data_IF_250800190935
#
_entry.id   IF_250800190935
#
_cell.length_a   1.000
_cell.length_b   1.000
_cell.length_c   1.000
_cell.angle_alpha   90.00
_cell.angle_beta   90.00
_cell.angle_gamma   90.00
#
_symmetry.space_group_name_H-M   'P 1'
#
loop_
_entity.id
_entity.type
_entity.pdbx_description
1 polymer ?
#
# COMPACT_ATOMS: atom_id res chain seq x y z
N UNK A 1 -36.39 -44.30 -54.27
CA UNK A 1 -35.69 -44.46 -52.98
C UNK A 1 -34.31 -44.78 -52.70
N UNK A 2 -33.70 -43.79 -51.35
CA UNK A 2 -32.04 -43.85 -51.64
C UNK A 2 -31.06 -44.99 -51.35
N UNK A 3 -30.21 -45.11 -51.79
CA UNK A 3 -28.61 -45.81 -51.80
C UNK A 3 -27.42 -45.18 -51.79
N UNK A 4 -26.63 -44.86 -51.39
CA UNK A 4 -25.39 -43.89 -50.93
C UNK A 4 -24.46 -44.24 -52.18
N UNK A 5 -23.49 -43.74 -52.56
CA UNK A 5 -22.14 -44.30 -52.71
C UNK A 5 -20.80 -43.97 -51.62
N UNK A 6 -19.70 -44.70 -51.42
CA UNK A 6 -19.09 -44.80 -50.13
C UNK A 6 -17.82 -43.65 -50.31
N UNK A 7 -17.19 -44.26 -49.34
CA UNK A 7 -16.08 -43.13 -49.22
C UNK A 7 -14.58 -43.05 -50.22
N UNK A 8 -14.21 -42.12 -50.23
CA UNK A 8 -12.67 -41.78 -50.60
C UNK A 8 -11.30 -41.28 -49.78
N UNK A 9 -10.81 -42.49 -49.56
CA UNK A 9 -9.38 -42.28 -48.22
C UNK A 9 -8.39 -41.53 -49.29
N UNK A 10 -7.71 -40.66 -48.04
CA UNK A 10 -6.03 -40.44 -48.01
C UNK A 10 -5.44 -39.89 -48.86
N UNK A 11 -4.71 -38.57 -48.66
CA UNK A 11 -3.57 -38.08 -49.20
C UNK A 11 -2.79 -37.28 -48.17
N UNK A 12 -1.60 -37.97 -48.09
CA UNK A 12 -0.45 -37.45 -46.71
C UNK A 12 0.15 -35.92 -47.71
N UNK A 13 1.00 -35.36 -47.20
CA UNK A 13 2.25 -34.66 -47.05
C UNK A 13 2.88 -33.93 -46.14
N UNK A 14 3.71 -34.49 -45.06
CA UNK A 14 5.16 -33.87 -45.29
C UNK A 14 5.43 -32.15 -44.99
N UNK A 15 6.24 -32.05 -44.46
CA UNK A 15 7.00 -30.83 -43.82
C UNK A 15 7.74 -29.95 -45.42
N UNK A 16 7.40 -28.49 -44.63
CA UNK A 16 8.21 -27.87 -45.18
C UNK A 16 8.52 -26.65 -43.98
N UNK A 17 9.74 -26.90 -43.67
CA UNK A 17 10.29 -26.16 -42.72
C UNK A 17 10.45 -24.67 -43.23
N UNK A 18 10.09 -23.66 -43.15
CA UNK A 18 10.03 -22.35 -43.91
C UNK A 18 10.64 -21.18 -42.36
N UNK A 19 11.70 -21.27 -42.45
CA UNK A 19 12.29 -20.00 -41.35
C UNK A 19 11.81 -19.06 -42.04
N UNK A 20 10.91 -18.23 -41.09
CA UNK A 20 10.69 -16.96 -40.60
C UNK A 20 10.53 -16.36 -39.33
N UNK A 21 11.67 -15.01 -39.17
CA UNK A 21 12.06 -14.29 -38.31
C UNK A 21 10.92 -13.46 -37.93
N UNK A 22 10.00 -14.04 -36.42
CA UNK A 22 9.14 -13.11 -35.88
C UNK A 22 9.81 -12.50 -34.25
N UNK A 23 10.27 -11.05 -34.59
CA UNK A 23 10.16 -10.46 -33.88
C UNK A 23 9.22 -10.38 -32.43
N UNK A 24 9.81 -10.88 -31.56
CA UNK A 24 8.13 -11.21 -30.67
C UNK A 24 8.46 -10.40 -29.44
N UNK A 25 8.19 -9.12 -28.94
CA UNK A 25 7.77 -8.77 -27.51
C UNK A 25 8.09 -9.40 -26.82
N UNK A 26 8.88 -8.76 -25.87
CA UNK A 26 9.31 -9.29 -24.49
C UNK A 26 8.24 -9.62 -23.67
N UNK A 27 7.62 -10.87 -23.56
CA UNK A 27 6.33 -11.33 -22.89
C UNK A 27 6.77 -11.46 -21.71
N UNK A 28 5.61 -11.10 -20.84
CA UNK A 28 5.73 -10.56 -19.11
C UNK A 28 5.19 -12.37 -18.42
N UNK A 29 5.08 -13.36 -19.64
CA UNK A 29 4.69 -14.89 -19.58
C UNK A 29 5.67 -15.59 -17.82
N UNK A 30 7.05 -15.83 -18.39
CA UNK A 30 7.69 -16.31 -17.56
C UNK A 30 7.73 -16.15 -16.01
N UNK A 31 7.59 -14.41 -16.15
CA UNK A 31 7.54 -14.12 -14.50
C UNK A 31 6.35 -14.34 -13.52
N UNK A 32 4.97 -14.77 -14.79
CA UNK A 32 3.99 -14.87 -13.98
C UNK A 32 3.60 -16.40 -13.86
N UNK A 33 4.45 -17.14 -14.41
CA UNK A 33 4.55 -19.02 -14.36
C UNK A 33 5.75 -18.77 -12.92
N UNK A 34 6.67 -17.81 -12.71
CA UNK A 34 7.86 -18.23 -11.68
C UNK A 34 7.02 -18.41 -10.45
N UNK A 35 6.53 -16.90 -10.40
CA UNK A 35 5.57 -16.52 -9.38
C UNK A 35 4.39 -17.56 -9.07
N UNK A 36 3.84 -18.05 -9.81
CA UNK A 36 2.46 -19.24 -9.69
C UNK A 36 3.08 -20.40 -8.99
N UNK A 37 4.75 -20.57 -9.46
CA UNK A 37 5.02 -21.83 -8.60
C UNK A 37 5.66 -21.34 -7.24
N UNK A 38 6.67 -20.75 -7.06
CA UNK A 38 6.62 -20.26 -6.17
C UNK A 38 5.96 -19.64 -4.71
N UNK A 39 4.47 -19.32 -5.55
CA UNK A 39 3.31 -19.15 -4.15
C UNK A 39 2.58 -20.77 -4.26
N UNK A 40 3.19 -21.75 -5.07
CA UNK A 40 2.97 -23.51 -4.69
C UNK A 40 3.45 -23.82 -3.66
N UNK A 41 4.52 -23.74 -3.89
CA UNK A 41 6.02 -24.14 -2.88
C UNK A 41 5.03 -23.91 -1.76
N UNK A 42 5.27 -22.15 -1.06
CA UNK A 42 4.84 -21.37 -0.34
C UNK A 42 3.94 -22.09 0.61
N UNK A 43 2.96 -22.48 -0.23
CA UNK A 43 1.41 -23.29 0.61
C UNK A 43 1.59 -24.27 0.48
N UNK A 44 2.42 -25.07 0.35
CA UNK A 44 2.59 -26.77 0.43
C UNK A 44 2.56 -26.39 1.89
N UNK A 45 1.55 -28.10 2.17
CA UNK A 45 1.80 -28.18 3.91
C UNK A 45 1.11 -27.14 4.84
N UNK A 46 0.62 -26.41 4.15
CA UNK A 46 -0.24 -25.02 4.83
C UNK A 46 -1.28 -25.70 5.43
N UNK A 47 -2.18 -26.97 5.50
CA UNK A 47 -3.31 -27.23 6.06
C UNK A 47 -3.65 -28.29 5.79
N UNK A 48 -3.75 -29.36 7.28
CA UNK A 48 -4.08 -30.65 6.83
C UNK A 48 -4.91 -31.30 5.33
N UNK A 49 -4.45 -32.40 5.24
CA UNK A 49 -5.10 -33.40 4.57
C UNK A 49 -6.57 -34.10 4.43
N UNK A 50 -7.27 -33.68 4.23
CA UNK A 50 -8.50 -33.96 3.99
C UNK A 50 -8.61 -35.39 4.09
N UNK A 51 -7.96 -36.08 3.49
CA UNK A 51 -7.93 -37.54 3.38
C UNK A 51 -7.17 -38.30 4.29
N UNK A 52 -6.12 -37.57 5.12
CA UNK A 52 -5.33 -38.25 5.88
C UNK A 52 -6.08 -39.27 7.18
N UNK A 53 -7.42 -38.50 7.70
CA UNK A 53 -7.71 -39.86 8.60
C UNK A 53 -9.05 -40.56 7.97
N UNK A 54 -9.12 -40.30 7.17
CA UNK A 54 -10.39 -41.10 6.26
C UNK A 54 -9.82 -42.72 6.46
N UNK A 55 -10.40 -43.59 6.53
CA UNK A 55 -9.89 -45.01 6.35
C UNK A 55 -9.34 -45.48 5.55
N UNK A 56 -9.73 -45.44 4.22
CA UNK A 56 -8.50 -45.21 3.22
C UNK A 56 -7.24 -44.55 3.48
N UNK A 57 -6.80 -43.77 4.36
CA UNK A 57 -5.64 -42.75 4.31
C UNK A 57 -5.74 -41.88 2.76
N UNK A 58 -4.79 -41.04 3.02
CA UNK A 58 -4.08 -40.28 1.78
C UNK A 58 -3.63 -41.19 0.97
N UNK A 59 -4.54 -41.04 -0.61
CA UNK A 59 -4.03 -41.96 -1.71
C UNK A 59 -2.56 -41.12 -2.57
N UNK A 60 -2.30 -39.59 -2.00
CA UNK A 60 -1.05 -39.27 -2.76
C UNK A 60 0.16 -39.03 -1.64
N UNK A 61 1.33 -39.90 -2.95
CA UNK A 61 2.44 -39.96 -2.12
C UNK A 61 3.10 -38.33 -1.97
N UNK A 62 3.51 -37.59 -2.70
CA UNK A 62 3.66 -36.75 -3.02
C UNK A 62 2.53 -35.53 -2.41
N UNK A 63 1.86 -35.76 -1.27
CA UNK A 63 0.49 -35.03 -1.09
C UNK A 63 1.36 -33.30 -0.51
N UNK A 64 0.15 -32.82 -1.49
CA UNK A 64 0.29 -31.42 -1.04
C UNK A 64 -0.02 -30.66 0.57
N UNK A 65 -0.95 -31.12 1.10
CA UNK A 65 -1.39 -31.27 2.33
C UNK A 65 -0.92 -31.68 3.25
N UNK A 66 -0.95 -31.40 5.02
CA UNK A 66 -0.02 -31.85 5.60
C UNK A 66 -0.89 -33.20 5.99
N UNK A 67 -0.05 -34.56 6.59
CA UNK A 67 -0.39 -35.64 7.31
C UNK A 67 -0.52 -36.09 8.68
N UNK A 68 -1.35 -34.42 9.44
CA UNK A 68 -0.72 -34.56 10.62
C UNK A 68 -0.27 -33.32 11.34
N UNK A 69 -0.47 -32.95 12.26
CA UNK A 69 -0.10 -31.27 13.12
C UNK A 69 1.46 -30.79 12.88
N UNK A 70 2.54 -32.16 12.70
CA UNK A 70 3.89 -31.88 13.05
C UNK A 70 4.24 -31.77 11.66
N UNK A 71 3.57 -31.92 10.48
CA UNK A 71 3.92 -31.53 9.19
C UNK A 71 3.34 -29.86 8.99
N UNK A 72 3.05 -29.29 9.60
CA UNK A 72 1.88 -28.44 9.25
C UNK A 72 3.07 -27.53 9.22
N UNK A 73 3.44 -26.68 7.87
CA UNK A 73 4.10 -25.31 7.65
C UNK A 73 3.02 -24.28 7.52
N UNK A 74 3.23 -23.43 9.57
CA UNK A 74 2.69 -22.41 9.74
C UNK A 74 3.43 -21.13 10.01
N UNK A 75 4.51 -21.42 9.40
CA UNK A 75 5.30 -20.34 9.38
C UNK A 75 5.24 -19.26 8.54
N UNK A 76 4.41 -19.22 7.52
CA UNK A 76 4.10 -18.30 6.33
C UNK A 76 3.47 -17.19 6.94
N UNK A 77 3.76 -15.80 7.37
CA UNK A 77 3.03 -14.98 7.86
C UNK A 77 1.51 -14.42 6.86
N UNK A 78 1.69 -15.11 5.69
CA UNK A 78 0.52 -15.16 5.13
C UNK A 78 -0.02 -16.34 4.88
N UNK A 79 -0.11 -17.08 5.38
CA UNK A 79 -0.81 -18.46 5.53
C UNK A 79 -2.68 -18.01 6.21
N UNK A 80 -3.59 -18.24 5.65
CA UNK A 80 -5.00 -18.16 6.07
C UNK A 80 -4.87 -18.70 7.97
N UNK A 81 -3.68 -19.62 8.28
CA UNK A 81 -4.16 -19.86 9.66
C UNK A 81 -3.21 -19.13 10.28
N UNK A 82 -1.83 -18.32 9.78
CA UNK A 82 -1.54 -16.87 10.86
C UNK A 82 -1.88 -16.07 10.86
N UNK A 83 -2.65 -15.76 9.61
CA UNK A 83 -3.58 -14.57 9.50
C UNK A 83 -4.64 -14.68 10.30
N UNK A 84 -5.39 -15.29 10.66
CA UNK A 84 -6.13 -15.98 11.74
C UNK A 84 -5.82 -16.27 13.22
N UNK A 85 -4.24 -16.52 13.65
CA UNK A 85 -3.49 -16.21 14.47
C UNK A 85 -3.43 -14.65 15.05
N UNK A 86 -2.84 -14.17 13.88
CA UNK A 86 -3.01 -12.31 14.34
C UNK A 86 -3.90 -11.94 14.37
N UNK A 87 -5.22 -11.95 14.06
CA UNK A 87 -6.62 -11.64 13.97
C UNK A 87 -7.00 -12.11 15.85
N UNK A 88 -7.06 -12.89 16.25
CA UNK A 88 -6.94 -13.39 17.44
C UNK A 88 -6.57 -12.97 18.53
N UNK A 89 -4.54 -12.58 18.70
CA UNK A 89 -3.93 -11.98 19.03
C UNK A 89 -4.35 -10.30 19.29
N UNK A 90 -4.67 -9.75 17.96
CA UNK A 90 -4.98 -8.46 18.32
C UNK A 90 -6.40 -8.08 18.70
N UNK A 91 -7.61 -9.46 18.74
CA UNK A 91 -8.63 -9.34 19.87
C UNK A 91 -8.24 -9.70 20.91
N UNK A 92 -7.62 -10.75 21.60
CA UNK A 92 -6.87 -11.02 22.48
C UNK A 92 -6.07 -10.04 23.40
N UNK A 93 -5.37 -9.29 22.36
CA UNK A 93 -4.64 -7.92 22.91
C UNK A 93 -5.84 -7.05 23.69
N UNK A 94 -7.10 -6.64 22.83
CA UNK A 94 -8.29 -5.24 22.95
C UNK A 94 -8.71 -6.09 24.13
N UNK A 95 -8.91 -7.42 24.38
CA UNK A 95 -9.74 -7.56 25.65
C UNK A 95 -8.93 -7.40 26.77
N UNK A 96 -8.02 -7.68 26.57
CA UNK A 96 -7.14 -8.17 28.33
C UNK A 96 -6.51 -6.19 28.23
N UNK A 97 -6.93 -5.30 27.54
CA UNK A 97 -6.80 -3.82 27.65
C UNK A 97 -8.19 -3.52 28.30
N UNK A 98 -9.20 -4.15 27.67
CA UNK A 98 -10.70 -4.10 28.77
C UNK A 98 -10.93 -4.24 29.69
N UNK A 99 -9.95 -5.32 30.14
CA UNK A 99 -9.80 -5.87 31.66
C UNK A 99 -9.14 -5.20 32.58
N UNK A 100 -8.15 -4.73 32.48
CA UNK A 100 -7.04 -3.66 33.53
C UNK A 100 -7.52 -2.52 33.88
N UNK A 101 -8.61 -2.21 33.49
CA UNK A 101 -9.17 -1.27 34.07
C UNK A 101 -10.37 -1.51 35.53
N UNK A 102 -10.15 -2.35 36.41
CA UNK A 102 -11.84 -2.39 37.30
C UNK A 102 -10.94 -1.29 38.51
N UNK A 103 -11.00 -0.30 38.43
CA UNK A 103 -10.85 0.44 39.55
C UNK A 103 -12.17 0.84 40.02
N UNK A 104 -12.87 0.39 41.45
CA UNK A 104 -14.23 0.71 41.75
C UNK A 104 -15.09 2.03 41.49
N UNK A 105 -16.02 2.66 40.84
CA UNK A 105 -16.91 3.60 41.15
C UNK A 105 -16.56 5.37 40.51
N UNK A 106 -16.61 4.81 39.19
CA UNK A 106 -17.44 5.90 38.06
C UNK A 106 -17.91 5.63 37.22
N UNK A 107 -19.28 5.87 37.17
CA UNK A 107 -20.04 4.84 35.50
C UNK A 107 -19.83 6.17 34.74
N UNK A 108 -18.53 6.45 33.99
CA UNK A 108 -19.12 6.53 32.82
C UNK A 108 -17.72 5.92 32.08
N UNK A 109 -18.45 5.13 31.11
CA UNK A 109 -17.24 4.46 30.43
C UNK A 109 -15.99 4.73 29.45
N UNK A 110 -14.78 5.60 30.14
CA UNK A 110 -13.59 6.03 29.68
C UNK A 110 -13.04 5.61 28.90
N UNK A 111 -13.90 5.07 27.57
CA UNK A 111 -13.54 4.26 26.21
C UNK A 111 -12.28 5.14 25.51
N UNK A 112 -11.02 4.72 26.16
CA UNK A 112 -9.12 5.58 26.12
C UNK A 112 -9.68 5.58 24.75
N UNK A 113 -9.46 6.41 23.81
CA UNK A 113 -9.13 6.56 22.87
C UNK A 113 -10.27 6.59 21.17
N UNK A 114 -9.93 7.07 20.62
CA UNK A 114 -10.90 7.69 19.51
C UNK A 114 -11.05 6.50 18.51
N UNK A 115 -12.29 6.42 17.92
CA UNK A 115 -12.65 5.35 16.43
C UNK A 115 -11.71 4.94 16.09
N UNK A 116 -10.46 5.63 15.67
CA UNK A 116 -9.50 5.15 14.85
C UNK A 116 -8.46 4.47 15.75
N UNK A 117 -8.22 5.37 16.85
CA UNK A 117 -7.30 4.20 18.03
C UNK A 117 -7.75 2.79 18.05
N UNK A 118 -9.17 2.75 18.36
CA UNK A 118 -9.76 1.61 18.56
C UNK A 118 -9.97 0.98 17.79
N UNK A 119 -10.23 0.75 16.51
CA UNK A 119 -10.91 0.12 15.43
C UNK A 119 -9.52 -0.15 14.33
N UNK A 120 -9.07 0.48 13.85
CA UNK A 120 -7.84 0.73 12.90
C UNK A 120 -6.65 0.30 13.43
N UNK A 121 -5.81 0.09 12.65
CA UNK A 121 -4.35 -0.13 12.60
C UNK A 121 -3.51 0.66 11.32
N UNK A 122 -2.80 1.63 12.18
CA UNK A 122 -2.57 3.13 11.82
C UNK A 122 -1.49 2.85 11.03
N UNK A 123 -1.13 2.88 9.45
CA UNK A 123 -0.11 2.74 8.86
C UNK A 123 0.19 4.02 7.69
N UNK A 124 1.72 4.26 7.15
CA UNK A 124 1.54 5.04 6.86
C UNK A 124 2.55 4.98 5.44
N UNK A 125 2.46 5.66 3.98
CA UNK A 125 3.35 5.78 3.12
C UNK A 125 3.91 6.86 3.31
N UNK A 126 5.07 6.99 3.73
CA UNK A 126 6.13 7.30 3.33
C UNK A 126 6.66 7.89 2.01
N UNK A 127 7.25 9.40 1.56
CA UNK A 127 7.72 9.63 0.54
C UNK A 127 7.66 9.06 -0.88
N UNK A 128 6.12 9.27 -1.10
CA UNK A 128 5.28 8.79 -1.36
C UNK A 128 5.59 9.14 -3.53
N UNK A 129 6.06 7.89 -4.24
CA UNK A 129 6.77 7.99 -5.34
C UNK A 129 8.06 8.89 -5.09
N UNK A 130 8.97 8.93 -4.15
CA UNK A 130 10.74 9.19 -3.70
C UNK A 130 10.41 10.80 -3.41
N UNK A 131 8.98 11.43 -3.28
CA UNK A 131 8.99 12.72 -3.11
C UNK A 131 9.23 12.99 -1.46
N UNK A 132 9.70 13.87 -1.26
CA UNK A 132 9.71 14.23 -0.28
C UNK A 132 8.64 14.83 0.77
N UNK A 133 8.45 14.74 1.70
CA UNK A 133 7.54 14.87 2.87
C UNK A 133 5.40 14.54 1.99
N UNK A 134 5.97 13.60 0.64
CA UNK A 134 4.25 13.81 0.39
C UNK A 134 3.43 12.43 0.88
N UNK A 135 3.59 12.38 1.83
CA UNK A 135 2.76 11.21 3.07
C UNK A 135 1.17 11.06 3.01
N UNK A 136 1.39 9.59 3.34
CA UNK A 136 -0.49 9.75 2.68
C UNK A 136 -0.89 8.44 3.78
N UNK A 137 -1.85 8.29 4.97
CA UNK A 137 -2.12 7.47 5.58
C UNK A 137 -3.15 6.02 4.72
N UNK A 138 -2.42 5.25 5.52
CA UNK A 138 -3.77 4.16 5.44
C UNK A 138 -3.73 3.40 6.48
N UNK A 139 -5.55 3.75 7.02
CA UNK A 139 -5.81 2.98 8.18
C UNK A 139 -6.49 1.75 8.07
N UNK A 140 -6.33 0.94 8.39
CA UNK A 140 -6.90 -0.56 7.98
C UNK A 140 -7.46 -0.96 9.12
N UNK A 141 -8.82 -0.78 8.82
CA UNK A 141 -10.15 -1.47 9.85
C UNK A 141 -9.61 -2.91 10.59
N UNK A 142 -10.14 -3.40 11.84
CA UNK A 142 -10.68 -4.98 12.04
C UNK A 142 -11.20 -6.03 10.66
N UNK A 143 -12.31 -5.07 10.22
CA UNK A 143 -12.12 -5.59 8.73
C UNK A 143 -12.12 -5.84 7.32
N UNK A 144 -10.83 -5.26 7.77
CA UNK A 144 -9.54 -5.37 6.50
C UNK A 144 -10.12 -4.39 5.32
N UNK A 145 -10.83 -3.32 5.81
CA UNK A 145 -11.33 -2.14 5.07
C UNK A 145 -9.75 -0.96 5.14
N UNK A 146 -9.59 -1.11 4.34
CA UNK A 146 -8.48 0.39 4.70
C UNK A 146 -8.90 1.67 4.01
N UNK A 147 -8.52 2.88 4.73
CA UNK A 147 -8.92 3.85 4.66
C UNK A 147 -7.74 4.29 4.02
N UNK A 148 -7.91 5.56 3.17
CA UNK A 148 -6.64 5.98 2.54
C UNK A 148 -6.96 7.72 2.76
N UNK A 149 -5.88 8.21 2.81
CA UNK A 149 -6.20 10.09 3.47
C UNK A 149 -4.64 10.61 3.17
N UNK A 150 -4.20 11.59 3.56
CA UNK A 150 -3.22 12.25 3.54
C UNK A 150 -2.58 13.09 5.04
N UNK A 151 -1.55 12.39 5.19
CA UNK A 151 -1.21 12.34 6.46
C UNK A 151 -0.58 14.15 7.09
N UNK A 152 -0.50 14.33 8.32
CA UNK A 152 -0.87 15.71 8.51
C UNK A 152 1.03 16.28 8.57
N UNK A 153 1.91 15.48 8.13
CA UNK A 153 3.09 15.59 7.67
C UNK A 153 3.24 16.12 6.03
N UNK A 154 2.44 16.40 5.38
CA UNK A 154 2.29 16.61 3.90
C UNK A 154 1.92 18.06 4.04
N UNK A 155 2.64 18.22 2.76
CA UNK A 155 3.22 19.61 2.36
C UNK A 155 1.78 20.78 1.86
N UNK A 156 0.76 20.01 1.62
CA UNK A 156 -0.55 20.15 1.31
C UNK A 156 -1.46 20.70 2.36
N UNK A 157 -0.87 20.35 3.68
CA UNK A 157 -1.64 20.48 5.08
C UNK A 157 -1.30 22.57 5.58
N UNK A 158 0.51 22.58 5.20
CA UNK A 158 0.56 23.86 5.01
C UNK A 158 0.13 24.81 4.17
N UNK A 159 -0.62 24.75 2.48
CA UNK A 159 -0.64 25.51 1.67
C UNK A 159 -2.26 25.75 1.35
N UNK A 160 -3.00 26.68 1.13
CA UNK A 160 -4.20 26.18 0.78
C UNK A 160 -4.72 26.04 0.01
N UNK A 161 -5.66 24.92 0.03
CA UNK A 161 -6.45 24.21 -1.19
C UNK A 161 -7.72 24.72 -2.28
N UNK A 162 -7.42 24.47 -3.20
CA UNK A 162 -8.37 25.65 -4.23
C UNK A 162 -9.00 24.20 -4.65
N UNK A 163 -8.74 23.16 -5.05
CA UNK A 163 -9.77 22.28 -5.80
C UNK A 163 -8.94 20.52 -5.99
N UNK A 164 -10.10 19.53 -5.60
CA UNK A 164 -9.53 17.88 -5.89
C UNK A 164 -10.21 17.70 -7.04
N UNK A 165 -9.50 17.26 -7.81
CA UNK A 165 -9.60 16.73 -8.92
C UNK A 165 -9.24 15.00 -9.02
N UNK A 166 -10.30 14.31 -9.04
CA UNK A 166 -10.33 12.86 -8.77
C UNK A 166 -10.38 12.67 -10.29
N UNK A 167 -9.26 11.14 -10.72
CA UNK A 167 -9.19 10.48 -12.06
C UNK A 167 -10.39 9.90 -11.91
N UNK A 168 -11.16 10.04 -13.62
CA UNK A 168 -11.94 9.73 -14.11
C UNK A 168 -12.33 8.35 -14.04
N UNK A 169 -11.59 7.16 -13.58
CA UNK A 169 -11.24 6.14 -13.79
C UNK A 169 -11.48 5.53 -12.61
N UNK A 170 -11.56 6.52 -11.55
CA UNK A 170 -11.59 6.35 -9.64
C UNK A 170 -13.46 7.23 -9.86
N UNK A 171 -13.48 8.12 -10.34
CA UNK A 171 -14.61 8.61 -10.62
C UNK A 171 -16.19 7.65 -11.05
N UNK A 172 -15.43 6.71 -12.07
CA UNK A 172 -16.60 6.03 -12.65
C UNK A 172 -17.14 4.41 -11.68
N UNK A 173 -15.73 4.48 -10.82
CA UNK A 173 -16.06 3.01 -10.10
C UNK A 173 -17.59 3.17 -9.06
N UNK A 174 -18.37 2.15 -10.04
CA UNK A 174 -19.72 1.82 -9.61
C UNK A 174 -19.34 0.10 -8.65
N UNK A 175 -19.57 0.19 -7.33
CA UNK A 175 -19.44 -0.65 -6.92
C UNK A 175 -21.15 -1.33 -6.46
N UNK A 176 -21.25 -2.40 -6.82
CA UNK A 176 -22.46 -3.13 -6.55
C UNK A 176 -22.38 -4.62 -6.17
N UNK A 177 -23.39 -4.67 -5.19
CA UNK A 177 -23.98 -6.33 -4.38
C UNK A 177 -22.94 -6.91 -3.71
N UNK A 178 -23.45 -7.69 -2.63
CA UNK A 178 -22.82 -8.01 -1.68
C UNK A 178 -21.67 -8.78 -2.08
N UNK A 179 -21.05 -9.13 -3.24
CA UNK A 179 -19.92 -9.43 -3.67
C UNK A 179 -18.84 -7.84 -4.21
N UNK A 180 -19.61 -6.92 -4.34
CA UNK A 180 -18.24 -5.80 -4.39
C UNK A 180 -18.33 -5.99 -6.01
N UNK A 181 -18.79 -6.31 -6.85
CA UNK A 181 -18.61 -6.27 -8.63
C UNK A 181 -18.30 -4.92 -8.98
N UNK A 182 -17.73 -4.78 -9.51
CA UNK A 182 -17.63 -3.26 -10.37
C UNK A 182 -16.35 -2.19 -10.18
N UNK A 183 -15.96 -3.28 -8.32
CA UNK A 183 -15.14 -2.23 -7.84
C UNK A 183 -13.54 -2.30 -8.90
N UNK A 184 -13.26 -0.88 -9.02
CA UNK A 184 -11.94 -1.01 -10.29
C UNK A 184 -10.81 -1.67 -9.24
N UNK A 185 -9.92 -2.08 -9.70
CA UNK A 185 -8.67 -3.28 -9.26
C UNK A 185 -7.25 -1.83 -9.09
N UNK A 186 -7.52 -1.04 -7.84
CA UNK A 186 -5.96 -0.16 -7.95
C UNK A 186 -4.46 -0.75 -6.98
N UNK A 187 -3.72 -0.56 -8.19
CA UNK A 187 -2.44 -0.18 -7.51
C UNK A 187 -1.86 0.32 -7.12
N UNK A 188 -0.52 -0.04 -6.03
CA UNK A 188 -0.13 1.19 -5.08
C UNK A 188 0.41 2.53 -5.79
N UNK A 189 0.47 2.39 -7.03
CA UNK A 189 1.40 3.72 -8.07
C UNK A 189 0.22 4.14 -8.49
N UNK A 190 -0.81 3.93 -8.50
CA UNK A 190 -2.13 4.64 -9.01
C UNK A 190 -2.44 6.27 -8.62
N UNK A 191 -2.58 6.87 -9.23
CA UNK A 191 -3.12 8.22 -9.14
C UNK A 191 -4.57 8.05 -8.53
N UNK A 192 -4.95 8.50 -7.36
CA UNK A 192 -6.30 8.84 -7.17
C UNK A 192 -6.77 10.21 -7.34
N UNK A 193 -5.79 11.63 -6.85
CA UNK A 193 -6.53 12.76 -7.21
C UNK A 193 -5.81 13.64 -7.54
N UNK A 194 -5.92 14.58 -7.84
CA UNK A 194 -4.71 15.96 -8.19
C UNK A 194 -5.70 16.87 -6.87
N UNK A 195 -4.38 17.51 -5.96
CA UNK A 195 -4.68 18.46 -5.40
C UNK A 195 -4.29 19.92 -5.92
N UNK A 196 -4.91 20.90 -6.42
CA UNK A 196 -4.23 21.98 -6.32
C UNK A 196 -4.41 22.97 -5.50
N UNK A 197 -3.35 23.56 -5.25
CA UNK A 197 -3.13 24.45 -4.17
C UNK A 197 -3.14 25.81 -4.69
N UNK A 198 -3.47 27.21 -3.72
CA UNK A 198 -3.51 28.27 -4.28
C UNK A 198 -1.93 28.63 -4.60
N UNK A 199 -1.06 28.42 -4.18
CA UNK A 199 0.56 28.68 -4.64
C UNK A 199 0.64 28.48 -5.90
N UNK A 200 -0.35 27.37 -6.77
CA UNK A 200 -0.11 27.33 -8.14
C UNK A 200 0.44 25.74 -8.42
N UNK A 201 1.08 25.24 -6.72
CA UNK A 201 1.61 23.88 -7.23
C UNK A 201 0.53 22.82 -6.91
N UNK A 202 0.42 21.57 -7.45
CA UNK A 202 -0.45 20.51 -7.97
C UNK A 202 0.69 19.34 -7.03
N UNK A 203 -0.74 18.60 -6.46
CA UNK A 203 0.08 17.03 -5.57
C UNK A 203 -0.83 16.11 -6.08
N UNK A 204 -0.20 14.96 -6.45
CA UNK A 204 -0.49 14.27 -6.88
C UNK A 204 -0.93 13.05 -6.08
N UNK A 205 -1.74 12.75 -5.04
CA UNK A 205 -2.44 11.32 -4.54
C UNK A 205 -2.21 9.95 -4.77
N UNK A 206 -1.88 9.12 -4.35
CA UNK A 206 -1.54 7.50 -4.63
C UNK A 206 -2.79 6.62 -3.54
N UNK A 207 -2.95 5.55 -4.15
CA UNK A 207 -3.55 4.46 -3.98
C UNK A 207 -2.32 4.42 -2.43
N UNK A 208 -1.58 3.82 -2.63
CA UNK A 208 -0.60 3.22 -1.39
C UNK A 208 -0.79 1.76 -1.62
N UNK A 209 -1.81 0.84 -2.01
CA UNK A 209 -2.36 -0.38 -1.66
C UNK A 209 -3.04 -0.98 -2.79
N UNK A 210 -2.64 -2.21 -2.68
CA UNK A 210 -3.61 -3.14 -4.13
C UNK A 210 -4.47 -3.22 -3.39
N UNK A 211 -5.61 -3.38 -3.89
CA UNK A 211 -7.11 -3.43 -3.79
C UNK A 211 -8.46 -2.88 -4.38
N UNK A 212 -9.30 -3.75 -4.48
CA UNK A 212 -10.90 -3.09 -4.93
C UNK A 212 -10.86 -1.82 -4.10
N UNK A 213 -10.99 -0.75 -4.97
CA UNK A 213 -11.61 0.41 -4.22
C UNK A 213 -13.65 0.07 -4.37
N UNK A 214 -13.85 0.64 -2.71
CA UNK A 214 -15.47 0.76 -2.31
C UNK A 214 -16.10 2.31 -2.75
N UNK A 215 -15.49 3.61 -2.26
CA UNK A 215 -15.92 4.15 -1.96
C UNK A 215 -14.75 5.51 -2.31
N UNK A 216 -15.74 6.37 -2.99
CA UNK A 216 -14.38 7.83 -2.74
C UNK A 216 -15.10 8.70 -1.99
N UNK A 217 -14.63 10.01 -1.82
CA UNK A 217 -15.16 11.01 -0.90
C UNK A 217 -15.07 11.70 -2.11
N UNK A 218 -16.54 11.91 -2.90
CA UNK A 218 -16.81 13.15 -3.79
C UNK A 218 -16.91 14.60 -2.93
N UNK A 219 -17.75 14.01 -1.52
CA UNK A 219 -17.81 15.67 -0.76
C UNK A 219 -16.20 16.40 -0.95
N UNK A 220 -15.20 16.25 -1.56
CA UNK A 220 -13.93 16.82 -1.34
C UNK A 220 -13.62 17.80 -2.59
N UNK A 221 -15.11 17.29 -3.57
CA UNK A 221 -14.65 18.24 -4.69
C UNK A 221 -15.49 19.51 -4.24
N UNK A 222 -16.67 19.24 -3.51
CA UNK A 222 -17.62 20.36 -3.17
C UNK A 222 -17.16 21.35 -2.13
N UNK A 223 -16.28 20.72 -1.27
CA UNK A 223 -15.96 21.03 0.17
C UNK A 223 -13.99 20.62 0.33
N UNK A 224 -13.40 20.95 -0.55
CA UNK A 224 -11.89 21.22 -0.38
C UNK A 224 -11.23 21.59 1.13
N UNK A 225 -11.69 21.86 1.68
CA UNK A 225 -11.45 22.51 3.73
C UNK A 225 -11.72 21.21 3.90
N UNK A 226 -12.06 20.26 3.68
CA UNK A 226 -12.55 19.49 4.73
C UNK A 226 -11.29 18.30 5.11
N UNK A 227 -10.72 18.57 3.44
CA UNK A 227 -9.07 17.43 4.12
C UNK A 227 -8.65 18.26 5.01
N UNK A 228 -8.35 19.42 5.28
CA UNK A 228 -7.56 20.15 6.16
C UNK A 228 -7.96 20.10 7.34
N UNK A 229 -9.15 20.53 8.13
CA UNK A 229 -10.11 20.32 9.20
C UNK A 229 -10.15 18.59 9.64
N UNK A 230 -10.29 17.96 9.28
CA UNK A 230 -10.69 16.49 9.37
C UNK A 230 -10.14 15.61 8.72
N UNK A 231 -8.66 15.71 8.28
CA UNK A 231 -7.85 14.96 7.57
C UNK A 231 -8.25 13.39 8.39
N UNK A 232 -8.03 12.83 9.37
CA UNK A 232 -8.20 11.65 10.04
C UNK A 232 -9.77 10.57 9.99
N UNK A 233 -10.71 12.00 9.76
CA UNK A 233 -11.70 11.31 10.11
C UNK A 233 -13.21 11.59 8.39
N UNK A 234 -13.17 12.67 8.45
CA UNK A 234 -14.03 12.58 7.36
C UNK A 234 -13.40 13.02 5.95
N UNK A 235 -12.34 13.80 6.18
CA UNK A 235 -11.36 13.80 4.98
C UNK A 235 -10.78 13.00 4.53
N UNK A 236 -11.23 11.75 4.45
CA UNK A 236 -10.58 10.56 3.77
C UNK A 236 -11.03 10.62 2.31
N UNK A 237 -9.93 9.98 1.42
CA UNK A 237 -10.06 10.31 0.16
C UNK A 237 -10.70 9.01 -0.56
N UNK A 238 -10.21 7.71 0.01
CA UNK A 238 -11.30 6.30 -0.92
C UNK A 238 -10.64 5.33 0.46
N UNK A 239 -11.72 4.54 0.29
CA UNK A 239 -11.86 3.56 0.90
C UNK A 239 -11.66 2.09 0.18
N UNK A 240 -10.50 1.21 0.49
CA UNK A 240 -10.14 0.12 -0.36
C UNK A 240 -10.50 -0.76 0.55
N UNK A 241 -10.63 -2.11 -0.41
CA UNK A 241 -10.56 -3.82 0.04
C UNK A 241 -9.64 -4.53 -0.78
N UNK A 242 -8.58 -4.32 -0.07
CA UNK A 242 -7.46 -5.61 0.02
C UNK A 242 -7.93 -6.81 -0.01
N UNK A 243 -7.45 -7.36 -0.87
CA UNK A 243 -7.51 -8.99 -1.18
C UNK A 243 -7.01 -9.91 0.27
N UNK A 244 -7.60 -10.58 1.24
CA UNK A 244 -7.23 -11.33 2.12
C UNK A 244 -5.73 -12.05 1.91
N UNK A 245 -5.13 -12.56 1.28
CA UNK A 245 -3.48 -13.02 0.85
C UNK A 245 -2.83 -11.91 1.29
N UNK A 246 -3.21 -10.66 0.53
CA UNK A 246 -2.15 -9.77 0.41
C UNK A 246 -1.81 -8.59 1.19
N UNK A 247 -2.58 -8.58 2.68
CA UNK A 247 -3.17 -7.99 3.15
C UNK A 247 -1.08 -8.23 4.42
N UNK A 248 -0.50 -8.72 4.49
CA UNK A 248 0.46 -9.36 5.28
C UNK A 248 1.32 -8.00 4.29
N UNK A 249 1.75 -8.64 2.76
CA UNK A 249 2.55 -8.15 1.96
C UNK A 249 2.76 -6.72 2.61
N UNK A 250 0.93 -6.48 2.28
CA UNK A 250 0.55 -4.61 2.52
C UNK A 250 1.20 -4.16 3.94
N UNK A 251 1.23 -5.02 4.79
CA UNK A 251 1.64 -4.01 6.40
C UNK A 251 2.63 -4.06 6.35
N UNK A 252 3.50 -5.10 5.60
CA UNK A 252 5.29 -5.01 6.02
C UNK A 252 5.81 -3.83 4.54
N UNK A 253 4.88 -3.41 3.80
CA UNK A 253 5.26 -2.20 2.61
C UNK A 253 4.99 -0.87 3.40
N UNK A 254 4.15 -0.93 3.92
CA UNK A 254 4.27 0.59 5.09
C UNK A 254 4.37 0.80 6.70
N UNK A 255 4.85 1.74 6.94
CA UNK A 255 5.29 2.16 8.40
C UNK A 255 4.11 2.50 9.34
N UNK A 256 4.65 1.47 10.57
CA UNK A 256 3.11 1.82 11.39
C UNK A 256 3.50 3.51 12.34
N UNK A 257 2.61 3.40 12.66
CA UNK A 257 2.67 5.03 13.22
C UNK A 257 3.93 5.02 14.10
N UNK A 258 4.39 4.38 15.20
CA UNK A 258 5.40 4.86 15.64
C UNK A 258 6.89 4.84 14.83
N UNK A 259 7.37 4.05 13.89
CA UNK A 259 8.12 4.40 13.08
C UNK A 259 8.21 5.23 12.19
N UNK A 260 6.46 5.66 11.34
CA UNK A 260 6.26 7.20 10.68
C UNK A 260 6.93 8.18 11.80
N UNK A 261 6.59 8.45 13.25
CA UNK A 261 6.95 9.58 13.91
C UNK A 261 8.24 9.60 13.89
N UNK A 262 9.27 8.06 14.05
CA UNK A 262 10.45 8.08 14.22
C UNK A 262 11.36 8.63 13.13
N UNK A 263 10.82 8.06 12.06
CA UNK A 263 11.52 8.40 10.40
C UNK A 263 11.53 9.85 10.05
N UNK A 264 10.33 10.59 10.71
CA UNK A 264 9.77 11.94 10.78
C UNK A 264 10.66 12.63 11.52
N UNK A 265 10.58 12.07 12.61
CA UNK A 265 11.55 13.17 13.63
C UNK A 265 13.26 13.08 13.47
N UNK A 266 13.79 12.03 12.81
CA UNK A 266 15.05 11.80 12.37
C UNK A 266 15.35 12.71 11.12
N UNK A 267 14.50 12.74 10.19
CA UNK A 267 14.22 14.17 9.13
C UNK A 267 14.11 15.21 9.82
N UNK A 268 13.72 15.63 10.48
CA UNK A 268 13.38 17.02 10.82
C UNK A 268 14.80 17.32 11.73
N UNK A 269 15.34 16.64 12.63
CA UNK A 269 16.50 16.93 13.02
C UNK A 269 17.62 16.78 11.45
N UNK A 270 18.07 16.06 10.93
CA UNK A 270 18.76 16.13 9.67
C UNK A 270 18.89 17.37 8.97
N UNK A 271 17.39 18.08 9.01
CA UNK A 271 17.59 19.86 8.29
C UNK A 271 17.59 20.53 8.91
N UNK A 272 17.96 20.44 10.74
CA UNK A 272 18.39 21.13 11.57
C UNK A 272 19.41 21.44 11.91
N UNK A 273 20.22 20.49 11.36
CA UNK A 273 21.98 20.13 11.24
C UNK A 273 22.68 20.50 9.57
N UNK A 274 21.37 20.63 8.90
CA UNK A 274 21.86 21.37 7.63
C UNK A 274 22.14 22.82 7.40
N UNK A 275 22.15 24.15 8.59
CA UNK A 275 22.08 25.18 8.05
C UNK A 275 23.44 26.08 8.84
N UNK A 276 24.56 25.06 8.28
CA UNK A 276 26.32 25.97 8.36
C UNK A 276 27.10 25.41 7.56
N UNK A 277 27.11 24.94 6.40
CA UNK A 277 28.06 24.42 5.33
C UNK A 277 28.38 25.70 4.26
N UNK A 278 27.36 26.12 4.33
CA UNK A 278 27.34 27.02 2.58
C UNK A 278 27.43 29.01 3.31
N UNK A 279 28.02 29.29 3.98
CA UNK A 279 28.14 30.38 4.82
C UNK A 279 29.27 30.80 4.95
N UNK A 280 30.45 29.79 4.81
CA UNK A 280 31.81 30.38 5.37
C UNK A 280 32.90 30.29 4.01
N UNK A 281 32.08 30.94 3.28
CA UNK A 281 33.43 30.70 1.63
C UNK A 281 33.29 32.30 1.07
N UNK A 282 31.74 32.90 1.69
CA UNK A 282 32.04 34.40 1.52
C UNK A 282 32.69 35.93 2.15
N UNK A 283 33.05 36.20 3.10
CA UNK A 283 33.08 36.55 3.99
C UNK A 283 34.77 36.84 4.41
N UNK A 284 35.16 36.31 3.66
CA UNK A 284 36.77 36.30 3.28
C UNK A 284 37.16 36.92 2.30
N UNK A 285 36.56 37.56 1.21
CA UNK A 285 37.33 38.06 0.39
C UNK A 285 37.18 38.94 -0.45
N UNK A 286 36.60 39.81 0.74
CA UNK A 286 35.97 40.99 0.83
C UNK A 286 36.77 41.98 1.82
N UNK A 287 38.00 41.93 2.56
CA UNK A 287 38.62 42.59 3.44
C UNK A 287 40.34 42.37 3.20
N UNK A 288 40.38 42.07 2.26
CA UNK A 288 41.80 42.07 1.62
C UNK A 288 42.24 43.16 0.29
N UNK A 289 41.31 43.70 -0.01
CA UNK A 289 41.60 44.74 -1.54
C UNK A 289 41.77 46.19 -0.84
N UNK A 290 40.86 46.54 0.04
CA UNK A 290 41.16 47.69 1.24
C UNK A 290 42.28 48.25 1.62
N UNK A 291 43.43 46.93 2.07
CA UNK A 291 44.08 47.35 2.79
C UNK A 291 45.94 47.47 1.80
N UNK A 292 45.72 47.64 0.92
CA UNK A 292 46.89 47.91 -0.45
C UNK A 292 46.93 49.48 -0.82
N UNK A 293 46.02 50.00 -0.83
CA UNK A 293 45.88 51.59 -1.45
C UNK A 293 46.23 53.09 -0.77
N UNK A 294 46.31 52.90 0.37
CA UNK A 294 47.06 53.83 1.35
C UNK A 294 48.69 53.49 2.04
N UNK A 295 49.33 53.33 0.93
CA UNK A 295 50.51 53.81 1.27
C UNK A 295 51.64 54.39 -0.24
N UNK A 296 50.94 55.13 -0.77
CA UNK A 296 52.14 55.98 -1.64
C UNK A 296 51.76 57.34 -1.46
N UNK A 297 52.46 58.16 -1.59
CA UNK A 297 52.23 60.07 -1.84
C UNK A 297 52.18 60.84 -0.85
N UNK A 298 53.40 61.01 0.36
CA UNK A 298 53.62 62.54 0.44
C UNK A 298 55.37 62.62 0.33
N UNK A 299 55.81 62.57 -0.46
CA UNK A 299 57.17 63.23 -0.17
C UNK A 299 57.19 64.31 -1.42
N UNK A 300 57.70 65.72 -0.89
CA UNK A 300 57.69 66.76 -2.07
C UNK A 300 56.56 67.99 -1.53
#
# INVERSE_FOLDING_TARGET
MTSAPPPASLATNVDALTTLTSSSTTSVAPVAKKRRVERRERLRKSALCKHFDKPGGCPFSNCKFAHGRVEVNDNDPHSVAAQRRLIRKQAIYRAEEQFQTGDEGAGTSKRRGTMIERYYTEMFSCDTMGKVMEDQYVHMHSNRLCVVGVAESHPVMQEELVSVEFERNVLENRVTGKKKKGGCFMLPNMVICVLKCKSGREFKLYSCIRGSLIEINERLQKEPKLLKQKHQSDGYLVIIQPKKVEVAEIQESLLSKDEFKQFRAILQTSLIEKPTELASATTAKLIKEESKSEVVQAEE
#
